data_IF_446421223318
#
_entry.id   IF_446421223318
#
_cell.length_a   1.000
_cell.length_b   1.000
_cell.length_c   1.000
_cell.angle_alpha   90.00
_cell.angle_beta   90.00
_cell.angle_gamma   90.00
#
_symmetry.space_group_name_H-M   'P 1'
#
loop_
_entity.id
_entity.type
_entity.pdbx_description
1 polymer ?
#
# COMPACT_ATOMS: atom_id res chain seq x y z
N UNK A 1 -9.53 12.77 -12.89
CA UNK A 1 -10.75 13.60 -13.76
C UNK A 1 -11.38 14.88 -12.81
N UNK A 2 -11.01 15.01 -11.86
CA UNK A 2 -11.52 16.35 -10.46
C UNK A 2 -10.19 17.30 -10.45
N UNK A 3 -9.21 16.49 -10.29
CA UNK A 3 -8.14 17.64 -10.14
C UNK A 3 -7.48 18.26 -11.80
N UNK A 4 -8.16 17.39 -12.76
CA UNK A 4 -7.97 17.75 -13.88
C UNK A 4 -8.58 18.67 -14.44
N UNK A 5 -10.05 18.69 -14.25
CA UNK A 5 -10.92 20.02 -14.39
C UNK A 5 -10.75 21.41 -13.43
N UNK A 6 -10.42 21.04 -11.93
CA UNK A 6 -9.83 22.11 -11.17
C UNK A 6 -8.97 22.86 -11.65
N UNK A 7 -7.79 22.43 -12.21
CA UNK A 7 -6.25 23.02 -12.17
C UNK A 7 -7.01 23.63 -13.64
N UNK A 8 -7.52 23.27 -15.02
CA UNK A 8 -7.78 23.93 -15.86
C UNK A 8 -8.66 24.81 -15.67
N UNK A 9 -9.68 24.80 -14.92
CA UNK A 9 -10.51 26.43 -14.61
C UNK A 9 -9.38 27.51 -13.48
N UNK A 10 -8.38 26.74 -13.21
CA UNK A 10 -7.49 27.76 -11.99
C UNK A 10 -6.35 28.26 -13.60
N UNK A 11 -6.74 28.05 -14.71
CA UNK A 11 -5.39 28.41 -15.89
C UNK A 11 -4.03 27.27 -15.77
N UNK A 12 -4.23 26.16 -15.04
CA UNK A 12 -2.66 25.65 -14.87
C UNK A 12 -3.10 24.47 -16.02
N UNK A 13 -3.23 25.07 -17.17
CA UNK A 13 -3.22 23.96 -18.29
C UNK A 13 -2.48 22.74 -18.36
N UNK A 14 -1.20 22.96 -18.30
CA UNK A 14 -0.41 21.63 -18.35
C UNK A 14 -0.41 20.66 -17.23
N UNK A 15 -0.78 21.33 -16.04
CA UNK A 15 -1.13 20.48 -14.79
C UNK A 15 -2.04 19.65 -14.80
N UNK A 16 -3.07 20.58 -15.62
CA UNK A 16 -4.23 20.16 -16.33
C UNK A 16 -4.26 18.51 -17.17
N UNK A 17 -3.30 18.70 -17.94
CA UNK A 17 -3.12 17.96 -19.51
C UNK A 17 -2.77 16.66 -18.78
N UNK A 18 -1.37 16.81 -17.78
CA UNK A 18 -0.93 15.65 -16.87
C UNK A 18 -1.52 15.17 -16.23
N UNK A 19 -2.80 15.69 -15.66
CA UNK A 19 -3.52 14.72 -15.20
C UNK A 19 -4.51 14.01 -15.93
N UNK A 20 -4.68 14.30 -16.97
CA UNK A 20 -5.51 13.95 -17.97
C UNK A 20 -4.72 12.45 -18.49
N UNK A 21 -3.61 13.34 -19.08
CA UNK A 21 -2.66 11.59 -19.35
C UNK A 21 -2.91 10.84 -18.32
N UNK A 22 -2.22 11.14 -17.22
CA UNK A 22 -2.43 9.76 -15.81
C UNK A 22 -3.46 9.20 -15.79
N UNK A 23 -4.44 9.31 -15.95
CA UNK A 23 -6.06 9.15 -16.20
C UNK A 23 -6.32 8.21 -17.25
N UNK A 24 -6.26 8.36 -18.63
CA UNK A 24 -6.29 7.70 -19.50
C UNK A 24 -5.23 7.63 -20.44
N UNK A 25 -4.23 7.96 -20.45
CA UNK A 25 -3.04 7.29 -21.05
C UNK A 25 -2.17 6.64 -20.63
N UNK A 26 -1.90 6.44 -18.87
CA UNK A 26 -0.96 5.76 -18.02
C UNK A 26 -1.59 4.53 -17.96
N UNK A 27 -2.90 4.28 -17.67
CA UNK A 27 -3.20 2.73 -18.10
C UNK A 27 -2.90 1.84 -19.22
N UNK A 28 -2.97 3.09 -19.98
CA UNK A 28 -3.18 2.70 -21.19
C UNK A 28 -1.62 2.05 -22.02
N UNK A 29 -1.08 2.80 -22.19
CA UNK A 29 0.35 3.11 -22.50
C UNK A 29 1.78 2.53 -21.75
N UNK A 30 1.63 3.09 -20.01
CA UNK A 30 2.55 2.85 -19.06
C UNK A 30 2.32 1.28 -19.02
N UNK A 31 4.00 1.06 -18.80
CA UNK A 31 4.34 -0.19 -18.68
C UNK A 31 3.42 -0.82 -16.88
N UNK A 32 3.31 -0.27 -16.37
CA UNK A 32 2.34 -0.19 -15.12
C UNK A 32 1.05 0.17 -14.86
N UNK A 33 0.35 -0.77 -14.23
CA UNK A 33 -1.05 0.35 -13.48
C UNK A 33 -1.39 0.53 -12.45
N UNK A 34 -0.32 0.73 -11.59
CA UNK A 34 0.12 1.15 -10.72
C UNK A 34 0.90 2.73 -10.17
N UNK A 35 -0.13 3.65 -9.60
CA UNK A 35 0.25 5.31 -10.13
C UNK A 35 2.19 5.16 -8.99
N UNK A 36 2.69 6.38 -9.55
CA UNK A 36 3.72 6.22 -8.48
C UNK A 36 3.81 6.71 -7.20
N UNK A 37 3.95 6.07 -6.00
CA UNK A 37 3.71 6.63 -5.13
C UNK A 37 3.86 7.82 -4.71
N UNK A 38 4.89 8.54 -5.09
CA UNK A 38 4.92 10.35 -5.08
C UNK A 38 3.51 10.58 -5.55
N UNK A 39 3.64 10.83 -6.64
CA UNK A 39 2.09 11.18 -7.44
C UNK A 39 1.11 11.25 -6.32
N UNK A 40 0.54 9.77 -5.77
CA UNK A 40 -0.53 9.57 -4.63
C UNK A 40 -0.20 10.52 -3.31
N UNK A 41 0.69 10.38 -2.77
CA UNK A 41 1.23 11.47 -1.86
C UNK A 41 1.02 12.55 -2.45
N UNK A 42 1.73 13.34 -3.43
CA UNK A 42 1.44 14.72 -3.55
C UNK A 42 0.18 15.12 -3.82
N UNK A 43 -1.01 13.99 -3.94
CA UNK A 43 -2.14 14.32 -4.10
C UNK A 43 -2.99 14.22 -3.24
N UNK A 44 -2.71 13.35 -2.37
CA UNK A 44 -3.43 13.23 -0.54
C UNK A 44 -2.95 14.62 0.10
N UNK A 45 -1.63 15.24 -0.19
CA UNK A 45 -1.00 16.57 0.54
C UNK A 45 -2.12 17.43 0.09
N UNK A 46 -2.30 17.64 -1.53
CA UNK A 46 -2.78 19.03 -1.87
C UNK A 46 -4.30 18.67 -1.80
N UNK A 47 -5.24 17.38 -1.44
CA UNK A 47 -6.26 17.50 -0.76
C UNK A 47 -6.66 17.69 0.89
N UNK A 48 -5.13 17.43 1.45
CA UNK A 48 -5.35 17.80 2.96
C UNK A 48 -5.21 19.06 2.97
N UNK A 49 -4.30 19.88 2.33
CA UNK A 49 -4.22 21.19 2.16
C UNK A 49 -5.13 22.15 1.83
N UNK A 50 -5.90 21.29 0.81
CA UNK A 50 -7.33 21.76 0.67
C UNK A 50 -8.28 22.33 1.78
N UNK A 51 -8.58 21.41 2.23
CA UNK A 51 -9.35 20.81 3.23
C UNK A 51 -9.11 21.68 4.38
N UNK A 52 -8.14 22.14 4.59
CA UNK A 52 -6.94 23.02 6.00
C UNK A 52 -6.96 21.44 7.30
N UNK A 53 -6.88 20.35 6.40
CA UNK A 53 -6.01 19.65 7.46
C UNK A 53 -5.27 20.23 8.83
N UNK A 54 -4.16 20.52 8.31
CA UNK A 54 -3.41 21.21 9.58
C UNK A 54 -4.35 21.75 10.31
N UNK A 55 -5.21 22.68 10.37
CA UNK A 55 -5.96 23.06 11.58
C UNK A 55 -7.09 22.28 12.38
N UNK A 56 -7.53 21.09 11.59
CA UNK A 56 -8.24 19.76 12.32
C UNK A 56 -7.21 18.63 12.99
N UNK A 57 -6.07 18.82 12.65
CA UNK A 57 -5.26 17.54 13.34
C UNK A 57 -5.08 18.13 13.95
N UNK A 58 -4.72 16.50 15.53
CA UNK A 58 -4.62 16.80 16.50
C UNK A 58 -3.35 15.74 16.58
N UNK A 59 -2.10 15.94 17.17
CA UNK A 59 -1.24 14.92 17.24
C UNK A 59 -1.58 14.01 18.72
N UNK A 60 -2.21 13.32 18.86
CA UNK A 60 -2.51 12.67 20.29
C UNK A 60 -2.85 10.98 20.22
N UNK A 61 -2.44 10.43 21.45
CA UNK A 61 -2.78 9.39 21.69
C UNK A 61 -4.49 8.66 22.07
N UNK A 62 -5.33 8.43 21.39
CA UNK A 62 -6.45 8.04 21.87
C UNK A 62 -6.53 7.09 22.90
N UNK A 63 -6.69 7.22 24.21
CA UNK A 63 -7.31 6.27 25.15
C UNK A 63 -7.97 5.14 25.33
N UNK A 64 -9.72 5.79 25.32
CA UNK A 64 -10.94 4.87 25.31
C UNK A 64 -11.84 6.03 24.33
N UNK A 65 -12.92 4.87 23.88
CA UNK A 65 -13.87 6.04 23.32
C UNK A 65 -14.78 5.17 23.89
N UNK A 66 -16.26 5.58 24.39
CA UNK A 66 -17.38 5.13 24.92
C UNK A 66 -18.22 5.65 24.57
N UNK A 67 -19.69 5.27 24.13
CA UNK A 67 -20.95 5.39 23.76
C UNK A 67 -21.86 5.92 24.61
N UNK A 68 -22.40 7.37 24.69
CA UNK A 68 -22.75 8.47 25.61
C UNK A 68 -24.16 7.65 25.12
N UNK A 69 -25.30 7.82 26.63
CA UNK A 69 -26.58 7.46 26.78
C UNK A 69 -27.48 8.11 25.49
N UNK A 70 -27.13 9.12 25.20
CA UNK A 70 -27.41 10.23 24.11
C UNK A 70 -26.92 9.74 22.31
N UNK A 71 -26.54 8.19 23.00
CA UNK A 71 -26.10 7.69 21.15
C UNK A 71 -24.58 8.96 20.45
N UNK A 72 -24.00 9.77 21.25
CA UNK A 72 -22.99 10.14 21.26
C UNK A 72 -21.95 9.22 21.11
N UNK A 73 -20.48 9.64 21.22
CA UNK A 73 -19.35 8.83 21.37
C UNK A 73 -18.87 10.05 21.68
N UNK A 74 -17.65 9.32 23.40
CA UNK A 74 -16.78 10.27 24.33
C UNK A 74 -15.68 9.66 23.84
N UNK A 75 -14.79 10.54 23.60
CA UNK A 75 -13.15 10.09 23.15
C UNK A 75 -11.99 10.72 24.06
N UNK A 76 -11.77 9.80 24.76
CA UNK A 76 -10.73 10.42 25.88
C UNK A 76 -8.82 10.06 25.02
N UNK A 77 -8.24 11.17 25.37
CA UNK A 77 -6.99 10.83 24.81
C UNK A 77 -5.83 11.93 25.07
N UNK A 78 -4.87 11.48 25.05
CA UNK A 78 -3.30 12.48 25.76
C UNK A 78 -2.28 13.19 24.64
N UNK A 79 -2.62 13.98 25.21
CA UNK A 79 -1.48 15.10 23.75
C UNK A 79 -0.15 14.44 24.14
N UNK A 80 1.11 13.88 23.02
CA UNK A 80 1.89 13.34 22.58
C UNK A 80 2.80 14.34 23.18
N UNK A 81 2.87 15.12 23.96
CA UNK A 81 3.91 16.02 24.19
C UNK A 81 4.97 15.41 25.54
N UNK A 82 6.43 15.42 25.26
CA UNK A 82 6.72 14.47 26.22
C UNK A 82 7.34 15.72 27.87
N UNK A 83 6.47 16.63 27.19
CA UNK A 83 6.13 17.73 28.80
C UNK A 83 5.13 17.42 29.79
N UNK A 84 4.00 17.60 29.07
CA UNK A 84 3.09 17.39 29.50
C UNK A 84 1.66 16.45 29.67
N UNK A 85 0.96 15.93 30.60
CA UNK A 85 0.12 14.97 31.02
C UNK A 85 -1.20 15.24 30.54
N UNK A 86 -1.17 16.31 29.41
CA UNK A 86 -2.17 17.14 28.92
C UNK A 86 -3.14 16.01 28.19
N UNK A 87 -4.38 16.21 29.21
CA UNK A 87 -5.37 15.24 28.73
C UNK A 87 -6.83 15.82 28.13
N UNK A 88 -7.56 15.33 26.78
CA UNK A 88 -8.22 16.08 26.44
C UNK A 88 -9.57 15.13 26.58
N UNK A 89 -10.61 15.59 26.66
CA UNK A 89 -11.65 14.94 25.65
C UNK A 89 -12.87 15.56 24.85
N UNK A 90 -13.25 14.80 24.00
CA UNK A 90 -14.21 14.90 22.90
C UNK A 90 -15.53 14.53 23.12
N UNK A 91 -16.90 14.90 22.67
CA UNK A 91 -17.93 14.30 22.44
C UNK A 91 -18.33 14.70 21.15
N UNK A 92 -18.81 13.36 20.22
CA UNK A 92 -18.73 13.55 18.86
C UNK A 92 -19.67 12.26 18.02
N UNK A 93 -20.54 12.95 17.24
CA UNK A 93 -21.59 12.38 16.85
C UNK A 93 -21.35 11.18 16.07
N UNK A 94 -20.40 11.10 15.44
CA UNK A 94 -19.35 10.36 14.43
C UNK A 94 -18.17 9.94 14.15
N UNK A 95 -17.53 8.69 14.68
CA UNK A 95 -16.29 8.13 14.75
C UNK A 95 -15.90 7.35 13.01
N UNK A 96 -14.80 7.54 12.45
CA UNK A 96 -14.22 7.16 11.58
C UNK A 96 -13.08 6.26 12.06
N UNK A 97 -12.64 5.37 12.01
CA UNK A 97 -11.81 4.24 12.70
C UNK A 97 -10.85 4.20 11.88
N UNK A 98 -9.81 4.76 11.82
CA UNK A 98 -8.73 4.42 10.45
C UNK A 98 -7.46 4.09 11.28
N UNK A 99 -7.47 2.78 12.17
CA UNK A 99 -5.90 2.74 12.19
C UNK A 99 -4.63 2.19 11.75
N UNK A 100 -5.33 2.14 10.57
CA UNK A 100 -4.54 1.15 9.55
C UNK A 100 -4.38 -0.41 9.74
N UNK A 101 -3.00 -1.00 9.42
CA UNK A 101 -3.31 -2.40 9.77
C UNK A 101 -2.22 -2.85 11.33
N UNK A 102 -2.65 -4.16 11.76
CA UNK A 102 -2.57 -4.06 12.93
C UNK A 102 -0.89 -4.36 13.19
N UNK A 103 -0.12 -4.75 14.03
CA UNK A 103 1.20 -4.79 14.82
C UNK A 103 1.86 -5.84 13.73
N UNK A 104 3.44 -5.39 12.89
CA UNK A 104 3.56 -6.28 12.22
C UNK A 104 4.05 -7.75 12.64
N UNK A 105 3.73 -8.82 12.14
CA UNK A 105 3.72 -10.27 12.02
C UNK A 105 5.38 -10.81 11.86
N UNK A 106 6.14 -10.79 12.96
CA UNK A 106 7.43 -11.61 12.02
C UNK A 106 6.92 -13.19 11.91
N UNK A 107 7.63 -13.59 10.97
CA UNK A 107 7.96 -15.55 11.18
C UNK A 107 8.96 -15.74 12.92
N UNK A 108 8.31 -16.72 13.13
CA UNK A 108 8.87 -16.67 14.40
C UNK A 108 10.17 -16.85 14.31
N UNK A 109 10.65 -17.86 13.29
CA UNK A 109 11.89 -18.14 13.27
C UNK A 109 12.83 -17.36 13.37
N UNK A 110 12.60 -16.01 12.45
CA UNK A 110 13.33 -14.90 12.14
C UNK A 110 13.05 -14.29 13.48
N UNK A 111 12.05 -14.04 14.06
CA UNK A 111 11.88 -13.11 15.17
C UNK A 111 13.16 -14.26 16.52
N UNK A 112 13.12 -15.28 16.32
CA UNK A 112 14.05 -15.65 17.56
C UNK A 112 15.55 -15.56 17.19
N UNK A 113 15.68 -15.45 15.89
CA UNK A 113 17.36 -15.40 15.07
C UNK A 113 17.81 -13.62 15.19
N UNK A 114 16.62 -12.54 15.34
CA UNK A 114 16.69 -11.36 15.55
C UNK A 114 17.19 -11.06 16.64
N UNK A 115 16.50 -11.71 18.02
CA UNK A 115 16.76 -11.90 19.26
C UNK A 115 17.72 -12.40 20.32
N UNK A 116 18.20 -13.74 19.36
CA UNK A 116 19.51 -14.04 19.91
C UNK A 116 20.47 -13.65 19.39
N UNK A 117 20.95 -12.71 17.91
CA UNK A 117 21.87 -12.46 17.45
C UNK A 117 22.03 -10.98 17.67
N UNK A 118 21.09 -10.35 17.60
CA UNK A 118 21.13 -8.99 17.91
C UNK A 118 21.11 -8.28 16.02
N UNK A 119 21.25 -9.26 15.17
CA UNK A 119 21.04 -8.62 13.54
C UNK A 119 19.89 -8.36 13.29
N UNK A 120 20.07 -7.29 13.51
CA UNK A 120 18.79 -6.14 12.51
C UNK A 120 18.76 -5.74 11.19
N UNK A 121 19.93 -6.15 10.90
CA UNK A 121 20.43 -5.56 9.75
C UNK A 121 20.69 -6.38 8.51
N UNK A 122 20.95 -7.41 8.71
CA UNK A 122 20.90 -8.58 7.46
C UNK A 122 19.22 -9.31 7.57
N UNK A 123 18.59 -9.11 8.63
CA UNK A 123 17.30 -9.91 8.42
C UNK A 123 16.19 -8.90 8.63
N UNK A 124 15.38 -8.08 8.12
CA UNK A 124 14.58 -6.94 7.85
C UNK A 124 12.79 -7.40 7.57
N UNK A 125 12.21 -7.21 7.80
CA UNK A 125 11.09 -7.08 7.73
C UNK A 125 10.68 -6.23 6.23
N UNK A 126 9.53 -6.65 5.37
CA UNK A 126 9.63 -5.41 4.39
C UNK A 126 8.73 -4.32 4.48
N UNK A 127 8.04 -4.54 5.61
CA UNK A 127 7.17 -3.68 6.11
C UNK A 127 8.28 -2.52 7.64
N UNK A 128 9.61 -3.03 7.30
CA UNK A 128 9.96 -1.80 8.07
C UNK A 128 11.27 -1.00 6.88
N UNK A 129 12.27 -0.24 8.18
CA UNK A 129 13.02 0.51 6.90
C UNK A 129 14.05 -0.16 6.82
N UNK A 130 14.30 -0.67 5.60
CA UNK A 130 15.21 -1.47 4.66
C UNK A 130 15.87 -0.98 3.51
N UNK A 131 16.40 0.46 3.75
CA UNK A 131 16.27 1.30 2.16
C UNK A 131 18.11 0.66 2.35
N UNK A 132 18.60 0.78 3.85
CA UNK A 132 20.09 0.14 3.44
C UNK A 132 20.46 -0.89 2.73
N UNK A 133 19.20 -1.55 2.68
CA UNK A 133 20.35 -3.33 2.00
C UNK A 133 19.79 -2.55 0.79
N UNK A 134 19.17 -2.23 -0.32
CA UNK A 134 19.38 -1.77 -1.20
C UNK A 134 20.99 -1.03 -1.28
N UNK A 135 20.92 -0.14 -0.82
CA UNK A 135 22.33 1.11 -0.31
C UNK A 135 23.87 0.00 -0.80
N UNK A 136 23.50 -0.93 0.05
CA UNK A 136 24.43 -1.83 0.05
C UNK A 136 24.69 -2.76 -0.93
N UNK A 137 23.66 -3.39 -1.42
CA UNK A 137 23.84 -3.86 -2.79
C UNK A 137 23.85 -3.41 -3.58
N UNK A 138 24.29 -1.93 -4.07
CA UNK A 138 23.96 -0.63 -5.11
C UNK A 138 25.24 -0.89 -4.83
N UNK A 139 26.20 -0.90 -3.53
CA UNK A 139 28.07 -0.64 -3.39
C UNK A 139 28.14 -1.60 -3.70
N UNK A 140 28.09 -2.65 -3.28
CA UNK A 140 28.97 -4.24 -3.09
C UNK A 140 28.43 -5.57 -3.51
N UNK A 141 27.23 -4.99 -4.34
CA UNK A 141 26.83 -6.74 -4.45
C UNK A 141 26.16 -7.26 -3.69
N UNK A 142 25.94 -8.76 -4.06
CA UNK A 142 26.01 -9.95 -2.93
C UNK A 142 24.56 -10.67 -3.15
N UNK A 143 23.62 -12.01 -2.37
CA UNK A 143 22.75 -12.22 -2.27
C UNK A 143 21.50 -11.80 -1.88
N UNK A 144 20.52 -11.83 -1.91
CA UNK A 144 19.54 -11.43 -1.16
C UNK A 144 18.27 -12.88 -1.17
N UNK A 145 18.08 -13.09 0.31
CA UNK A 145 17.43 -14.34 0.57
C UNK A 145 15.77 -13.36 0.56
N UNK A 146 14.36 -13.83 -0.17
CA UNK A 146 13.71 -13.27 -0.01
C UNK A 146 12.35 -14.65 0.18
N UNK A 147 12.08 -14.37 1.75
CA UNK A 147 10.89 -15.32 1.58
C UNK A 147 9.24 -14.69 1.76
N UNK A 148 8.32 -15.19 1.04
CA UNK A 148 7.23 -14.85 0.53
C UNK A 148 6.70 -14.67 -0.74
N UNK A 149 5.92 -14.97 -0.87
CA UNK A 149 5.19 -15.24 -2.50
C UNK A 149 4.25 -13.64 -2.57
N UNK A 150 3.80 -12.67 -1.87
CA UNK A 150 2.75 -11.80 -2.10
C UNK A 150 3.12 -10.45 -2.62
N UNK A 151 2.42 -9.88 -3.32
CA UNK A 151 2.65 -8.65 -3.74
C UNK A 151 4.12 -7.72 -3.52
N UNK A 152 3.98 -7.69 -1.67
CA UNK A 152 5.26 -7.38 -1.20
C UNK A 152 6.51 -7.68 -1.80
N UNK A 153 6.96 -9.46 -1.95
CA UNK A 153 7.97 -9.92 -2.36
C UNK A 153 8.34 -9.49 -3.67
N UNK A 154 7.28 -9.76 -4.19
CA UNK A 154 7.06 -8.85 -6.27
C UNK A 154 7.88 -7.49 -6.41
N UNK A 155 7.26 -6.70 -5.55
CA UNK A 155 8.15 -5.10 -5.42
C UNK A 155 9.43 -5.21 -4.69
N UNK A 156 9.64 -5.92 -3.87
CA UNK A 156 11.33 -6.03 -3.26
C UNK A 156 12.20 -6.57 -4.64
N UNK A 157 11.93 -7.74 -5.26
CA UNK A 157 12.66 -8.74 -6.22
C UNK A 157 12.51 -7.11 -6.90
N UNK A 158 11.50 -6.67 -7.82
CA UNK A 158 11.35 -5.21 -8.77
C UNK A 158 12.79 -4.58 -8.28
N UNK A 159 12.81 -4.06 -7.14
CA UNK A 159 13.55 -2.89 -6.68
C UNK A 159 15.12 -3.47 -6.47
N UNK A 160 15.12 -4.67 -6.17
CA UNK A 160 16.67 -5.03 -6.75
C UNK A 160 16.79 -5.33 -7.66
N UNK A 161 16.12 -5.79 -8.71
CA UNK A 161 16.38 -5.77 -10.07
C UNK A 161 16.79 -4.20 -10.59
N UNK A 162 15.77 -3.35 -10.22
CA UNK A 162 16.31 -2.31 -10.84
C UNK A 162 17.90 -1.49 -10.05
N UNK A 163 18.13 -1.94 -8.66
CA UNK A 163 19.26 -1.90 -8.07
C UNK A 163 20.57 -2.65 -9.22
N UNK A 164 20.15 -3.61 -9.61
CA UNK A 164 21.61 -4.70 -9.67
C UNK A 164 21.52 -3.81 -11.51
N UNK A 165 20.76 -3.17 -11.98
CA UNK A 165 20.56 -2.83 -13.61
C UNK A 165 21.13 -1.40 -13.47
N UNK A 166 21.15 -0.83 -12.40
CA UNK A 166 21.59 0.39 -12.43
C UNK A 166 23.01 0.80 -11.89
N UNK A 167 23.64 -0.45 -11.01
CA UNK A 167 24.58 -0.45 -10.40
C UNK A 167 25.88 -1.55 -10.86
N UNK A 168 25.05 -1.97 -12.16
CA UNK A 168 25.51 -3.21 -12.60
C UNK A 168 27.08 -4.15 -11.91
N UNK A 169 26.54 -4.12 -10.75
CA UNK A 169 27.14 -5.14 -9.56
C UNK A 169 26.35 -6.89 -9.93
N UNK A 170 27.19 -7.67 -9.48
CA UNK A 170 26.76 -8.74 -9.28
C UNK A 170 25.73 -9.34 -7.97
N UNK A 171 24.53 -9.16 -8.35
CA UNK A 171 23.58 -9.17 -7.48
C UNK A 171 22.22 -10.65 -7.76
N UNK A 172 22.95 -11.54 -7.25
CA UNK A 172 22.02 -12.14 -6.68
C UNK A 172 20.71 -12.58 -6.15
N UNK A 173 19.29 -13.62 -6.63
CA UNK A 173 18.38 -13.46 -5.69
C UNK A 173 17.73 -14.98 -5.07
N UNK A 174 17.37 -15.17 -4.19
CA UNK A 174 16.92 -16.49 -4.00
C UNK A 174 15.33 -16.19 -3.19
N UNK A 175 14.86 -16.75 -4.08
CA UNK A 175 13.65 -16.37 -4.07
C UNK A 175 12.91 -18.06 -2.69
N UNK A 176 12.24 -17.66 -2.12
CA UNK A 176 11.86 -19.15 -1.07
C UNK A 176 10.05 -19.07 -0.82
N UNK A 177 9.84 -19.69 -1.36
CA UNK A 177 7.90 -20.07 -1.47
C UNK A 177 7.39 -21.24 -0.90
N UNK A 178 6.21 -21.13 -0.14
CA UNK A 178 6.08 -22.76 0.02
C UNK A 178 5.19 -22.85 -0.83
N UNK A 179 4.73 -22.46 -1.72
CA UNK A 179 4.42 -22.92 -3.12
C UNK A 179 4.45 -22.67 -4.62
N UNK A 180 4.43 -23.35 -5.68
CA UNK A 180 4.58 -22.77 -6.65
C UNK A 180 3.39 -21.20 -7.15
N UNK A 181 4.23 -21.00 -8.12
CA UNK A 181 3.67 -19.24 -8.82
C UNK A 181 2.38 -19.89 -9.49
N UNK A 182 1.20 -19.91 -9.44
CA UNK A 182 0.20 -19.88 -10.30
C UNK A 182 0.72 -18.76 -11.13
N UNK A 183 -0.18 -19.11 -12.11
CA UNK A 183 0.01 -18.20 -13.36
C UNK A 183 -0.99 -17.12 -13.04
N UNK A 184 -1.22 -16.07 -13.08
CA UNK A 184 -1.92 -15.04 -13.15
C UNK A 184 -3.27 -15.17 -13.96
N UNK A 185 -4.58 -15.24 -13.44
CA UNK A 185 -5.72 -15.34 -14.02
C UNK A 185 -5.63 -14.13 -15.28
N UNK A 186 -5.95 -13.87 -16.45
CA UNK A 186 -6.46 -13.21 -17.18
C UNK A 186 -7.94 -12.68 -17.16
N UNK A 187 -8.14 -11.48 -16.56
CA UNK A 187 -9.35 -10.82 -16.79
C UNK A 187 -9.40 -10.58 -17.54
N UNK A 188 -10.76 -10.58 -19.08
CA UNK A 188 -10.91 -10.82 -20.04
C UNK A 188 -11.25 -9.00 -20.43
N UNK A 189 -10.78 -7.93 -19.71
CA UNK A 189 -11.19 -6.83 -19.79
C UNK A 189 -9.69 -5.83 -19.32
N UNK A 190 -8.64 -6.66 -18.96
CA UNK A 190 -6.91 -6.38 -18.99
C UNK A 190 -6.34 -6.28 -21.14
N UNK A 191 -6.99 -5.55 -20.95
CA UNK A 191 -6.48 -5.08 -22.39
C UNK A 191 -4.43 -5.26 -22.98
N UNK A 192 -4.26 -4.96 -22.01
CA UNK A 192 -2.79 -5.26 -21.23
C UNK A 192 -1.82 -6.55 -21.12
N UNK A 193 -1.14 -7.17 -22.64
CA UNK A 193 -0.45 -8.60 -22.51
C UNK A 193 1.25 -7.60 -21.52
N UNK A 194 0.96 -8.23 -19.91
CA UNK A 194 1.55 -8.67 -19.18
C UNK A 194 2.31 -9.55 -19.44
N UNK A 195 3.36 -9.50 -19.61
CA UNK A 195 4.26 -10.92 -19.77
C UNK A 195 4.48 -11.63 -18.19
N UNK A 196 4.68 -10.68 -17.43
CA UNK A 196 4.95 -10.76 -16.03
C UNK A 196 4.11 -11.33 -15.02
N UNK A 197 4.48 -12.76 -14.80
CA UNK A 197 3.37 -13.50 -13.70
C UNK A 197 3.00 -12.64 -12.33
N UNK A 198 3.97 -12.08 -11.91
CA UNK A 198 3.78 -11.26 -10.90
C UNK A 198 2.97 -10.01 -10.67
N UNK A 199 2.88 -9.34 -12.03
CA UNK A 199 1.77 -7.88 -12.44
C UNK A 199 -0.05 -8.86 -12.25
N UNK A 200 -0.32 -10.18 -12.16
CA UNK A 200 -1.34 -10.39 -11.77
C UNK A 200 -1.83 -10.59 -10.83
N UNK A 201 -1.27 -10.08 -9.44
CA UNK A 201 -1.68 -9.90 -8.28
C UNK A 201 -2.90 -8.95 -8.26
N UNK A 202 -3.82 -9.51 -7.26
CA UNK A 202 -5.60 -9.48 -7.32
C UNK A 202 -5.39 -7.43 -6.82
N UNK A 203 -4.46 -7.23 -6.06
CA UNK A 203 -4.22 -5.63 -6.17
C UNK A 203 -3.94 -4.56 -7.77
N UNK A 204 -3.72 -5.37 -8.89
CA UNK A 204 -4.46 -4.85 -9.73
C UNK A 204 -5.61 -4.47 -10.59
N UNK A 205 -6.56 -5.29 -9.64
CA UNK A 205 -7.95 -5.71 -10.06
C UNK A 205 -9.19 -4.35 -9.63
N UNK A 206 -8.06 -3.73 -8.43
CA UNK A 206 -9.26 -2.61 -7.92
C UNK A 206 -10.06 -1.61 -8.89
N UNK A 207 -9.43 -1.66 -10.31
CA UNK A 207 -10.32 -1.10 -11.29
C UNK A 207 -11.37 -1.51 -11.48
N UNK A 208 -11.21 -3.01 -12.29
CA UNK A 208 -12.05 -3.20 -12.49
C UNK A 208 -13.20 -3.63 -11.58
N UNK A 209 -12.90 -4.22 -9.79
CA UNK A 209 -13.64 -3.85 -9.32
C UNK A 209 -14.49 -2.84 -8.63
N UNK A 210 -13.86 -1.54 -9.00
CA UNK A 210 -14.85 -0.33 -9.12
C UNK A 210 -15.48 0.36 -9.74
N UNK A 211 -15.81 -0.76 -11.29
CA UNK A 211 -16.24 -0.60 -12.17
C UNK A 211 -16.07 -2.17 -13.27
N UNK A 212 -17.33 -1.80 -13.87
CA UNK A 212 -17.54 -2.97 -14.62
C UNK A 212 -17.88 -4.40 -14.27
N UNK A 213 -17.55 -5.57 -15.13
CA UNK A 213 -17.67 -6.60 -14.82
C UNK A 213 -17.80 -7.60 -13.24
N UNK A 214 -16.81 -7.43 -13.10
CA UNK A 214 -16.36 -7.40 -11.76
C UNK A 214 -16.78 -7.17 -10.40
N UNK A 215 -16.94 -5.87 -10.69
CA UNK A 215 -17.66 -5.52 -9.30
C UNK A 215 -19.79 -5.67 -9.77
N UNK A 216 -20.03 -6.24 -10.70
CA UNK A 216 -21.64 -6.54 -11.06
C UNK A 216 -21.32 -7.81 -10.13
N UNK A 217 -20.25 -9.12 -10.52
CA UNK A 217 -20.28 -10.12 -9.96
C UNK A 217 -20.37 -10.51 -8.81
N UNK A 218 -19.02 -9.33 -7.92
CA UNK A 218 -19.44 -9.08 -6.65
C UNK A 218 -20.47 -8.78 -5.82
N UNK A 219 -20.94 -7.37 -6.64
CA UNK A 219 -22.41 -6.87 -5.81
C UNK A 219 -23.49 -8.26 -5.87
N UNK A 220 -23.51 -8.59 -7.26
CA UNK A 220 -24.81 -9.59 -7.27
C UNK A 220 -24.32 -10.85 -6.33
N UNK A 221 -22.97 -11.38 -6.15
CA UNK A 221 -22.79 -12.41 -5.28
C UNK A 221 -23.55 -12.85 -4.09
N UNK A 222 -23.97 -13.72 -3.70
CA UNK A 222 -24.08 -14.10 -1.97
C UNK A 222 -23.00 -14.31 -1.59
N UNK A 223 -22.89 -14.08 0.47
CA UNK A 223 -21.85 -13.76 0.83
C UNK A 223 -20.73 -14.90 0.77
N UNK A 224 -21.32 -16.29 0.94
CA UNK A 224 -20.23 -17.47 0.49
C UNK A 224 -19.66 -17.52 -1.25
N UNK A 225 -20.22 -16.87 -2.05
CA UNK A 225 -19.83 -17.11 -3.12
C UNK A 225 -18.65 -15.64 -3.62
N UNK A 226 -19.02 -14.56 -2.39
CA UNK A 226 -18.30 -13.13 -2.45
C UNK A 226 -16.90 -13.79 -1.75
N UNK A 227 -16.64 -14.79 -1.11
CA UNK A 227 -15.62 -15.25 0.04
C UNK A 227 -15.17 -16.25 -1.35
N UNK A 228 -15.37 -16.87 -1.70
CA UNK A 228 -15.09 -17.73 -3.40
C UNK A 228 -14.21 -17.28 -3.85
N UNK A 229 -15.25 -16.27 -4.53
CA UNK A 229 -14.36 -15.28 -5.74
C UNK A 229 -13.33 -14.30 -5.37
N UNK A 230 -13.16 -13.53 -3.97
CA UNK A 230 -11.61 -13.36 -3.03
C UNK A 230 -10.90 -14.23 -3.23
N UNK A 231 -11.36 -15.52 -3.08
CA UNK A 231 -10.22 -16.46 -2.76
C UNK A 231 -9.72 -17.08 -4.64
N UNK A 232 -10.41 -16.76 -5.61
CA UNK A 232 -10.25 -17.73 -6.65
C UNK A 232 -9.65 -16.21 -7.40
N UNK A 233 -9.56 -14.86 -6.74
CA UNK A 233 -9.00 -13.65 -7.58
C UNK A 233 -7.72 -13.64 -6.89
N UNK A 234 -7.70 -14.65 -5.79
CA UNK A 234 -5.82 -14.47 -5.56
C UNK A 234 -6.29 -13.52 -4.05
N UNK A 235 -6.21 -14.17 -3.12
CA UNK A 235 -6.61 -13.36 -1.76
C UNK A 235 -5.00 -13.10 -1.73
N UNK A 236 -4.59 -12.11 -0.89
CA UNK A 236 -3.11 -11.69 0.15
C UNK A 236 -2.84 -12.84 0.20
N UNK A 237 -1.91 -13.42 0.05
CA UNK A 237 -0.93 -14.33 0.85
C UNK A 237 -0.98 -14.11 1.91
N UNK A 238 -1.48 -14.92 3.18
CA UNK A 238 -1.46 -14.54 4.38
C UNK A 238 0.04 -15.58 4.80
#
# INVERSE_FOLDING_TARGET
>A
LREAWQDFFRGRILSSLRFLWQVFAEPTFAQTYTPKASNVFASIDREAKRIGWDRMFRFARVRTVRKTDDGRYAIAYSLSSSKSRDHGFLIVRFIHVATGYPKLKFLEDLQIYRSQTGDFTSVVNAYENHTHVYEHLEQNGGVVLIRGRGIVASRIIQRIYEVRQRSQKDIGIIHLMRSEVTKGKKFGVAQRRVENNFEFQPFNWPKACWGGELRVKLEGAKPEKRKNLLQEWGGTTT
#
